data_IF_228719342161
#
_entry.id   IF_228719342161
#
_cell.length_a   1.000
_cell.length_b   1.000
_cell.length_c   1.000
_cell.angle_alpha   90.00
_cell.angle_beta   90.00
_cell.angle_gamma   90.00
#
_symmetry.space_group_name_H-M   'P 1'
#
loop_
_entity.id
_entity.type
_entity.pdbx_description
1 polymer ?
#
# COMPACT_ATOMS: atom_id res chain seq x y z
N UNK A 1 21.48 -19.93 -3.79
CA UNK A 1 22.69 -18.99 -4.00
C UNK A 1 23.20 -18.63 -2.15
N UNK A 2 24.24 -19.28 -1.60
CA UNK A 2 24.23 -19.62 -0.57
C UNK A 2 24.54 -18.34 0.63
N UNK A 3 25.15 -16.83 -0.06
CA UNK A 3 25.31 -15.94 0.73
C UNK A 3 23.98 -15.09 0.52
N UNK A 4 22.65 -15.23 0.03
CA UNK A 4 21.27 -14.68 -0.22
C UNK A 4 21.05 -14.34 0.69
N UNK A 5 20.64 -13.47 1.44
CA UNK A 5 19.84 -12.74 2.68
C UNK A 5 18.69 -11.98 1.64
N UNK A 6 17.08 -12.33 2.10
CA UNK A 6 16.21 -11.96 2.20
C UNK A 6 15.87 -10.58 2.72
N UNK A 7 15.52 -10.14 1.21
CA UNK A 7 15.11 -8.71 1.98
C UNK A 7 13.48 -8.40 1.82
N UNK A 8 12.94 -8.10 3.24
CA UNK A 8 11.77 -8.01 3.22
C UNK A 8 11.48 -6.24 3.72
N UNK A 9 10.89 -5.77 2.71
CA UNK A 9 9.86 -4.47 2.98
C UNK A 9 9.02 -4.69 4.38
N UNK A 10 9.11 -4.55 5.33
CA UNK A 10 8.76 -4.62 6.37
C UNK A 10 7.10 -3.34 6.38
N UNK A 11 7.42 -2.05 6.07
CA UNK A 11 6.39 -1.51 5.95
C UNK A 11 6.70 -0.20 4.91
N UNK A 12 5.64 0.05 4.02
CA UNK A 12 5.88 0.62 3.04
C UNK A 12 4.34 1.31 2.61
N UNK A 13 4.85 2.47 2.53
CA UNK A 13 3.11 3.67 2.54
C UNK A 13 3.64 5.30 1.79
N UNK A 14 3.16 5.92 1.78
CA UNK A 14 3.01 7.37 1.33
C UNK A 14 3.13 8.57 2.67
N UNK A 15 3.72 9.13 3.17
CA UNK A 15 3.88 10.33 3.71
C UNK A 15 3.79 11.59 3.53
N UNK A 16 3.30 11.68 1.67
CA UNK A 16 2.90 13.23 1.60
C UNK A 16 1.47 12.74 2.10
N UNK A 17 0.75 14.33 2.16
CA UNK A 17 -1.06 14.49 2.62
C UNK A 17 -1.41 14.52 1.21
N UNK A 18 -1.19 14.55 0.19
CA UNK A 18 -2.19 14.48 -1.23
C UNK A 18 -2.21 12.99 -1.29
N UNK A 19 -1.38 11.95 -1.47
CA UNK A 19 -1.55 10.49 -1.67
C UNK A 19 -2.04 10.51 -0.42
N UNK A 20 -2.38 10.27 0.70
CA UNK A 20 -3.18 10.47 1.80
C UNK A 20 -4.64 10.10 1.72
N UNK A 21 -5.15 11.60 0.86
CA UNK A 21 -6.58 12.24 0.88
C UNK A 21 -7.24 11.68 -0.63
N UNK A 22 -6.19 11.48 -1.61
CA UNK A 22 -6.42 11.29 -3.20
C UNK A 22 -7.35 9.84 -3.93
N UNK A 23 -8.06 9.99 -4.78
CA UNK A 23 -8.58 8.96 -5.69
C UNK A 23 -7.15 8.41 -6.36
N UNK A 24 -5.53 8.75 -5.80
CA UNK A 24 -4.33 8.24 -6.66
C UNK A 24 -4.83 6.47 -6.55
N UNK A 25 -5.16 6.37 -5.07
CA UNK A 25 -5.14 4.80 -4.32
C UNK A 25 -6.10 3.61 -5.41
N UNK A 26 -6.87 4.27 -6.05
CA UNK A 26 -7.72 3.81 -6.48
C UNK A 26 -7.60 2.91 -7.40
N UNK A 27 -6.59 3.26 -8.13
CA UNK A 27 -6.44 2.26 -9.28
C UNK A 27 -4.75 1.92 -9.37
N UNK A 28 -4.56 0.47 -9.80
CA UNK A 28 -3.01 0.15 -10.22
C UNK A 28 -2.38 1.68 -11.20
N UNK A 29 -2.97 2.06 -12.60
CA UNK A 29 -2.29 2.75 -13.51
C UNK A 29 -1.89 4.43 -12.38
N UNK A 30 -2.87 4.77 -11.62
CA UNK A 30 -2.49 5.90 -10.40
C UNK A 30 -1.75 5.90 -9.70
N UNK A 31 -1.78 4.55 -8.84
CA UNK A 31 -1.14 4.49 -7.64
C UNK A 31 0.43 4.88 -7.62
N UNK A 32 0.96 5.57 -7.03
CA UNK A 32 2.85 5.75 -7.16
C UNK A 32 3.34 4.63 -6.77
N UNK A 33 2.97 3.67 -5.80
CA UNK A 33 3.77 2.54 -5.16
C UNK A 33 3.25 1.08 -6.35
N UNK A 34 3.26 1.91 -7.51
CA UNK A 34 3.11 0.64 -8.38
C UNK A 34 4.83 0.64 -8.89
N UNK A 35 5.37 1.55 -8.66
CA UNK A 35 6.87 1.56 -9.14
C UNK A 35 7.75 0.60 -8.11
N UNK A 36 7.04 0.34 -6.33
CA UNK A 36 7.48 -0.11 -5.61
C UNK A 36 6.93 -1.86 -5.64
N UNK A 37 5.83 -2.08 -6.11
CA UNK A 37 5.54 -3.93 -6.67
C UNK A 37 6.15 -4.43 -7.63
N UNK A 38 6.09 -3.19 -8.78
CA UNK A 38 7.43 -3.12 -10.09
C UNK A 38 9.24 -3.80 -9.90
N UNK A 39 9.36 -3.50 -8.69
CA UNK A 39 10.50 -3.97 -7.60
C UNK A 39 9.73 -4.82 -6.89
N UNK A 40 9.21 -5.20 -6.75
CA UNK A 40 8.82 -6.56 -5.85
C UNK A 40 10.02 -8.23 -6.89
N UNK A 41 10.76 -7.72 -7.60
CA UNK A 41 11.73 -9.05 -7.89
C UNK A 41 13.18 -8.39 -7.32
N UNK A 42 13.25 -6.92 -6.76
CA UNK A 42 14.47 -6.89 -5.66
C UNK A 42 13.98 -7.31 -4.32
N UNK A 43 12.42 -8.14 -3.67
CA UNK A 43 11.98 -8.41 -2.35
C UNK A 43 11.41 -9.19 -2.19
N UNK A 44 12.08 -10.20 -1.25
CA UNK A 44 11.17 -11.17 -1.30
C UNK A 44 9.71 -11.25 -0.40
N UNK A 45 9.51 -10.31 0.23
CA UNK A 45 8.53 -9.57 0.68
C UNK A 45 8.33 -8.23 0.92
N UNK A 46 7.07 -8.08 0.65
CA UNK A 46 6.63 -6.46 1.00
C UNK A 46 5.04 -6.75 1.96
N UNK A 47 5.12 -5.15 2.35
CA UNK A 47 4.68 -5.31 3.58
C UNK A 47 3.71 -3.88 3.73
N UNK A 48 2.02 -3.46 3.43
CA UNK A 48 1.33 -2.41 3.34
C UNK A 48 1.69 -1.49 4.80
N UNK A 49 1.92 -0.50 4.66
CA UNK A 49 1.78 0.30 5.49
C UNK A 49 0.17 1.75 5.44
N UNK A 50 -0.66 1.48 5.91
CA UNK A 50 -1.22 0.69 7.40
C UNK A 50 -2.43 0.28 6.47
N UNK A 51 -2.83 -0.94 6.92
CA UNK A 51 -3.62 -1.85 7.25
C UNK A 51 -5.31 -1.13 7.26
N UNK A 52 -4.90 -0.03 8.28
CA UNK A 52 -6.51 0.80 9.11
C UNK A 52 -5.68 2.18 8.97
N UNK A 53 -6.45 3.44 9.24
CA UNK A 53 -6.31 4.71 9.59
C UNK A 53 -6.31 4.91 10.79
N UNK A 54 -5.30 5.38 11.05
CA UNK A 54 -5.27 5.86 12.69
C UNK A 54 -5.72 7.15 13.35
N UNK A 55 -6.22 7.64 12.37
CA UNK A 55 -7.02 9.07 12.46
C UNK A 55 -8.43 9.01 12.71
N UNK A 56 -9.33 9.65 13.78
CA UNK A 56 -10.45 9.71 13.65
C UNK A 56 -11.12 10.90 13.77
N UNK A 57 -10.06 11.52 12.80
CA UNK A 57 -10.24 13.03 12.73
C UNK A 57 -10.54 12.97 11.05
N UNK A 58 -11.69 14.39 10.99
CA UNK A 58 -12.76 14.10 9.76
C UNK A 58 -11.64 14.98 8.46
N UNK A 59 -10.52 15.60 8.97
CA UNK A 59 -9.88 16.39 8.15
C UNK A 59 -8.49 16.52 8.45
N UNK A 60 -8.42 14.96 8.92
CA UNK A 60 -6.32 14.60 8.82
C UNK A 60 -6.88 13.62 7.60
N UNK A 61 -5.65 14.04 6.60
CA UNK A 61 -5.25 13.14 5.63
C UNK A 61 -5.66 11.43 5.81
N UNK A 62 -6.32 10.57 5.33
CA UNK A 62 -6.69 9.26 5.89
C UNK A 62 -5.66 8.53 4.97
N UNK A 63 -5.24 7.50 5.69
CA UNK A 63 -4.33 6.11 5.16
C UNK A 63 -4.86 5.08 5.80
N UNK A 64 -4.28 4.42 4.37
CA UNK A 64 -4.16 2.71 4.90
C UNK A 64 -5.36 1.84 3.70
N UNK A 65 -5.63 0.64 3.69
CA UNK A 65 -6.83 -0.39 2.93
C UNK A 65 -7.91 -0.35 3.69
N UNK A 66 -7.95 0.52 5.11
CA UNK A 66 -9.57 0.36 5.42
C UNK A 66 -9.39 2.31 6.18
N UNK A 67 -10.86 2.32 6.92
CA UNK A 67 -10.74 3.53 7.31
C UNK A 67 -10.80 3.78 8.91
N UNK A 68 -11.00 4.26 9.70
CA UNK A 68 -11.20 4.51 11.20
C UNK A 68 -12.04 3.31 11.76
N UNK A 69 -13.04 3.13 11.35
CA UNK A 69 -14.67 2.45 11.71
C UNK A 69 -14.28 0.46 10.79
N UNK A 70 -13.08 0.48 9.89
CA UNK A 70 -12.62 -0.32 9.88
C UNK A 70 -13.78 -0.89 8.05
N UNK A 71 -13.74 -0.31 7.28
CA UNK A 71 -14.64 -0.22 6.13
C UNK A 71 -13.95 0.18 4.92
N UNK A 72 -13.63 -1.09 4.29
CA UNK A 72 -12.70 -1.14 3.33
C UNK A 72 -12.58 0.18 2.04
N UNK A 73 -11.85 1.05 2.17
CA UNK A 73 -10.72 1.70 0.98
C UNK A 73 -10.63 1.03 -0.36
N UNK A 74 -11.08 1.79 -1.57
CA UNK A 74 -11.26 1.14 -2.95
C UNK A 74 -9.29 0.79 -2.91
N UNK A 75 -8.65 1.34 -2.12
CA UNK A 75 -7.40 1.20 -2.02
C UNK A 75 -7.19 -0.44 -1.87
N UNK A 76 -7.98 -0.98 -0.77
CA UNK A 76 -7.79 -2.66 -0.47
C UNK A 76 -7.97 -3.06 -1.66
N UNK A 77 -8.81 -3.12 -3.00
CA UNK A 77 -9.48 -3.62 -3.63
C UNK A 77 -7.97 -3.38 -4.88
N UNK A 78 -7.59 -2.10 -4.93
CA UNK A 78 -6.33 -2.32 -5.59
C UNK A 78 -5.26 -3.06 -4.88
N UNK A 79 -4.90 -2.86 -3.97
CA UNK A 79 -3.54 -3.76 -3.01
C UNK A 79 -4.19 -5.54 -3.16
N UNK A 80 -5.40 -5.83 -3.18
CA UNK A 80 -5.61 -7.26 -3.17
C UNK A 80 -5.26 -7.68 -4.41
N UNK A 81 -6.02 -6.91 -5.61
CA UNK A 81 -5.97 -7.48 -7.03
C UNK A 81 -4.34 -7.54 -7.84
N UNK A 82 -3.32 -6.36 -6.44
CA UNK A 82 -1.78 -6.91 -7.23
C UNK A 82 -1.29 -8.21 -6.06
N UNK A 83 -2.01 -8.01 -4.82
CA UNK A 83 -1.51 -9.47 -4.38
C UNK A 83 -1.29 -10.93 -5.35
N UNK A 84 -2.94 -10.74 -6.00
CA UNK A 84 -3.72 -11.98 -5.95
C UNK A 84 -3.46 -12.02 -8.00
N UNK A 85 -2.70 -11.65 -8.06
CA UNK A 85 -2.11 -11.31 -10.06
C UNK A 85 -1.23 -12.24 -9.88
N UNK A 86 -1.60 -13.12 -10.71
CA UNK A 86 -0.95 -14.04 -11.75
C UNK A 86 0.44 -13.80 -11.76
N UNK A 87 2.05 -13.99 -11.77
CA UNK A 87 2.98 -13.44 -12.48
C UNK A 87 3.00 -13.91 -13.28
#
# INVERSE_FOLDING_TARGET
>A
DADYKPVWFSEYGWTDQESMDLDVNDTVDTNPMMAAFDQKDVADAFFWFSAKDYSSRASAPTFGLADHEGNRRPSFTTFQTLVDAPR
#
